data_IF_679823243416
#
_entry.id   IF_679823243416
#
_cell.length_a   1.000
_cell.length_b   1.000
_cell.length_c   1.000
_cell.angle_alpha   90.00
_cell.angle_beta   90.00
_cell.angle_gamma   90.00
#
_symmetry.space_group_name_H-M   'P 1'
#
loop_
_entity.id
_entity.type
_entity.pdbx_description
1 polymer ?
#
# COMPACT_ATOMS: atom_id res chain seq x y z
N UNK A 1 4.82 9.43 8.47
CA UNK A 1 4.29 8.68 7.06
C UNK A 1 5.32 8.90 6.34
N UNK A 2 6.03 7.88 5.40
CA UNK A 2 6.58 7.83 4.32
C UNK A 2 6.75 7.00 3.33
N UNK A 3 7.05 6.57 2.76
CA UNK A 3 6.85 5.93 1.24
C UNK A 3 7.50 4.19 1.90
N UNK A 4 6.56 3.51 1.67
CA UNK A 4 6.90 1.77 2.22
C UNK A 4 5.90 1.78 3.54
N UNK A 5 5.61 2.63 4.08
CA UNK A 5 4.98 2.60 5.22
C UNK A 5 3.45 1.94 4.55
N UNK A 6 2.92 0.83 5.79
CA UNK A 6 1.66 0.27 5.67
C UNK A 6 0.93 0.63 6.47
N UNK A 7 -0.35 1.08 6.22
CA UNK A 7 -1.35 1.82 6.78
C UNK A 7 -2.43 1.54 6.97
N UNK A 8 -3.50 2.03 8.01
CA UNK A 8 -4.78 1.45 8.22
C UNK A 8 -5.22 3.00 7.16
N UNK A 9 -6.32 2.64 6.40
CA UNK A 9 -7.11 3.67 5.44
C UNK A 9 -8.68 3.29 5.94
N UNK A 10 -9.54 4.57 5.82
CA UNK A 10 -10.57 4.63 6.35
C UNK A 10 -11.12 4.63 5.17
N UNK A 11 -12.79 4.50 5.14
CA UNK A 11 -13.19 4.21 4.17
C UNK A 11 -13.33 5.55 3.23
N UNK A 12 -14.40 5.70 2.13
CA UNK A 12 -14.42 7.31 2.05
C UNK A 12 -15.11 8.31 3.17
N UNK A 13 -15.68 8.03 3.88
CA UNK A 13 -15.98 9.08 4.76
C UNK A 13 -15.03 9.35 5.82
N UNK A 14 -13.74 8.81 5.82
CA UNK A 14 -13.21 9.10 6.69
C UNK A 14 -13.25 8.04 7.90
N UNK A 15 -14.02 7.24 7.87
CA UNK A 15 -14.36 6.51 9.29
C UNK A 15 -14.06 5.77 9.69
N UNK A 16 -12.84 5.48 10.70
CA UNK A 16 -12.38 4.55 10.94
C UNK A 16 -12.98 3.15 12.12
N UNK A 17 -14.60 3.52 12.28
CA UNK A 17 -14.92 2.59 12.98
C UNK A 17 -15.76 1.12 12.51
N UNK A 18 -15.72 1.68 10.86
CA UNK A 18 -16.06 0.34 9.78
C UNK A 18 -14.76 -0.33 9.84
N UNK A 19 -14.84 -1.20 8.60
CA UNK A 19 -13.24 -2.10 8.68
C UNK A 19 -11.96 -1.01 7.74
N UNK A 20 -11.46 -0.57 8.39
CA UNK A 20 -10.34 0.21 7.95
C UNK A 20 -9.74 -0.66 6.90
N UNK A 21 -9.07 -0.70 5.73
CA UNK A 21 -8.30 -1.53 5.09
C UNK A 21 -6.81 -1.11 5.16
N UNK A 22 -5.93 -2.11 4.90
CA UNK A 22 -4.55 -1.88 4.93
C UNK A 22 -4.21 -1.14 3.43
N UNK A 23 -2.91 -0.54 3.56
CA UNK A 23 -2.59 0.02 2.39
C UNK A 23 -1.34 0.52 2.25
N UNK A 24 -0.04 0.23 1.15
CA UNK A 24 1.14 0.85 1.32
C UNK A 24 1.03 2.18 0.50
N UNK A 25 1.67 3.14 1.40
CA UNK A 25 2.11 4.35 0.86
C UNK A 25 3.34 4.36 -0.31
N UNK A 26 2.67 5.02 -1.71
CA UNK A 26 3.94 4.30 -2.39
C UNK A 26 4.57 5.83 -2.95
N UNK A 27 3.91 6.91 -2.65
CA UNK A 27 4.22 8.47 -3.20
C UNK A 27 5.55 8.97 -2.56
N UNK A 28 6.16 9.64 -2.92
CA UNK A 28 7.58 9.64 -2.96
C UNK A 28 7.33 10.71 -1.88
N UNK A 29 8.26 10.94 -0.83
CA UNK A 29 8.20 11.92 0.21
C UNK A 29 8.23 13.39 0.27
N UNK A 30 8.88 13.22 -1.02
CA UNK A 30 8.74 14.87 -2.06
C UNK A 30 7.46 15.64 -1.57
N UNK A 31 6.91 14.79 -1.90
CA UNK A 31 5.63 15.20 -1.72
C UNK A 31 4.32 15.30 -0.38
N UNK A 32 5.19 15.32 0.29
CA UNK A 32 4.58 15.04 1.83
C UNK A 32 3.70 16.19 1.90
N UNK A 33 3.55 16.88 1.84
CA UNK A 33 2.73 18.48 2.17
C UNK A 33 1.52 18.26 0.66
N UNK A 34 1.14 17.56 0.21
CA UNK A 34 -0.61 17.19 -0.71
C UNK A 34 -0.78 16.47 0.11
N UNK A 35 -2.36 17.46 0.03
CA UNK A 35 -3.75 16.88 0.46
C UNK A 35 -3.86 15.38 -0.21
N UNK A 36 -3.49 14.45 -0.92
CA UNK A 36 -3.88 13.29 -1.29
C UNK A 36 -2.72 12.52 -1.15
N UNK A 37 -2.40 11.34 -1.22
CA UNK A 37 -1.91 9.94 -0.89
C UNK A 37 -1.63 9.19 -2.06
N UNK A 38 -0.74 9.06 -2.35
CA UNK A 38 -1.02 7.88 -3.50
C UNK A 38 -0.12 6.30 -3.03
N UNK A 39 -1.83 5.40 -2.94
CA UNK A 39 -1.34 4.38 -2.19
C UNK A 39 -1.67 2.90 -3.19
N UNK A 40 -1.16 1.69 -2.74
CA UNK A 40 -1.65 0.55 -3.14
C UNK A 40 -2.50 -0.22 -2.14
N UNK A 41 -3.47 -0.33 -2.40
CA UNK A 41 -4.39 -1.01 -1.43
C UNK A 41 -3.63 -2.77 -1.29
N UNK A 42 -3.89 -3.14 0.31
CA UNK A 42 -3.35 -4.81 0.12
C UNK A 42 -5.06 -5.46 0.42
N UNK A 43 -4.81 -6.81 0.20
CA UNK A 43 -5.62 -7.59 0.18
C UNK A 43 -5.30 -9.00 0.68
N UNK A 44 -6.06 -9.73 1.38
CA UNK A 44 -5.79 -10.95 2.16
C UNK A 44 -6.31 -12.24 1.68
N UNK A 45 -7.41 -11.07 0.49
CA UNK A 45 -7.56 -13.00 0.17
C UNK A 45 -6.48 -13.46 -1.45
N UNK A 46 -6.39 -14.52 -1.14
CA UNK A 46 -5.31 -15.12 -2.45
C UNK A 46 -5.74 -14.67 -3.37
N UNK A 47 -4.55 -14.32 -4.55
CA UNK A 47 -4.67 -13.76 -5.77
C UNK A 47 -3.61 -14.65 -6.71
N UNK A 48 -3.72 -14.90 -7.82
CA UNK A 48 -3.15 -15.57 -9.00
C UNK A 48 -3.15 -14.83 -10.17
N UNK A 49 -2.18 -13.27 -10.10
CA UNK A 49 -1.91 -12.93 -10.41
C UNK A 49 -0.61 -11.67 -9.96
N UNK A 50 0.08 -12.73 -10.26
CA UNK A 50 1.74 -12.21 -9.92
C UNK A 50 2.81 -11.35 -10.60
N UNK A 51 1.99 -10.90 -11.52
CA UNK A 51 2.57 -9.64 -12.61
C UNK A 51 1.60 -8.12 -11.72
N UNK A 52 0.45 -7.85 -11.12
CA UNK A 52 0.05 -7.24 -10.42
C UNK A 52 -0.53 -7.55 -8.75
N UNK A 53 -0.53 -8.76 -8.56
CA UNK A 53 -0.60 -8.77 -6.82
C UNK A 53 0.69 -9.83 -6.00
N UNK A 54 1.54 -8.54 -5.56
CA UNK A 54 2.80 -9.03 -4.82
C UNK A 54 2.28 -9.39 -3.73
N UNK A 55 2.26 -10.54 -2.78
CA UNK A 55 2.45 -11.36 -1.59
C UNK A 55 3.29 -11.07 -1.23
N UNK A 56 3.11 -10.92 0.07
CA UNK A 56 3.84 -10.06 1.34
C UNK A 56 3.24 -10.84 2.49
N UNK A 57 4.45 -10.84 3.63
CA UNK A 57 3.85 -11.62 4.33
C UNK A 57 4.29 -11.02 6.15
N UNK A 58 3.35 -11.23 6.89
CA UNK A 58 3.76 -10.56 8.48
C UNK A 58 5.22 -10.73 8.27
N UNK A 59 5.58 -9.43 9.62
CA UNK A 59 6.71 -9.60 10.00
C UNK A 59 6.75 -9.24 11.39
N UNK A 60 8.33 -9.20 11.78
CA UNK A 60 8.15 -8.26 13.10
C UNK A 60 8.07 -7.02 12.75
N UNK A 61 8.34 -6.14 11.67
CA UNK A 61 8.31 -4.49 11.16
C UNK A 61 7.01 -4.18 11.23
N UNK A 62 5.96 -5.45 10.42
CA UNK A 62 4.57 -5.43 9.63
C UNK A 62 3.58 -6.34 10.17
N UNK A 63 2.69 -5.95 10.89
CA UNK A 63 2.00 -6.57 11.44
C UNK A 63 0.87 -6.46 10.73
N UNK A 64 0.56 -7.86 9.78
CA UNK A 64 -0.80 -8.08 9.34
C UNK A 64 -0.93 -9.74 9.85
N UNK A 65 -2.20 -10.04 9.90
CA UNK A 65 -2.93 -10.97 10.63
C UNK A 65 -2.64 -12.43 9.55
N UNK A 66 -2.32 -12.09 8.13
CA UNK A 66 -1.69 -13.53 7.71
C UNK A 66 -1.20 -12.85 6.38
N UNK A 67 -0.83 -13.48 5.17
CA UNK A 67 -0.03 -13.23 3.82
C UNK A 67 -1.42 -12.42 3.66
N UNK A 68 -0.56 -11.32 2.76
CA UNK A 68 -1.32 -10.24 2.04
C UNK A 68 -1.15 -9.95 0.60
N UNK A 69 -1.53 -9.52 -0.33
CA UNK A 69 -1.17 -9.14 -1.64
C UNK A 69 -1.69 -7.56 -1.57
N UNK A 70 -0.04 -7.00 -2.31
CA UNK A 70 -0.43 -5.63 -2.77
C UNK A 70 -1.37 -5.82 -4.31
N UNK A 71 -2.18 -5.13 -4.25
CA UNK A 71 -2.64 -4.65 -5.50
C UNK A 71 -2.69 -3.66 -6.26
N UNK A 72 -1.42 -3.37 -7.14
CA UNK A 72 -0.77 -2.48 -7.88
C UNK A 72 -1.58 -2.01 -9.02
N UNK A 73 -2.32 -2.95 -9.41
CA UNK A 73 -3.88 -2.34 -10.35
C UNK A 73 -4.58 -1.65 -9.89
N UNK A 74 -4.34 -1.68 -8.42
CA UNK A 74 -5.64 -0.65 -7.99
C UNK A 74 -5.40 0.50 -7.16
N UNK A 75 -3.46 1.01 -7.86
CA UNK A 75 -2.87 1.89 -7.12
C UNK A 75 -4.07 3.30 -7.24
N UNK A 76 -4.09 3.86 -6.61
CA UNK A 76 -4.99 5.39 -6.15
C UNK A 76 -4.58 6.63 -5.52
N UNK A 77 -5.07 7.47 -5.54
CA UNK A 77 -4.80 8.56 -4.35
C UNK A 77 -6.27 8.37 -3.47
N UNK A 78 -5.78 8.78 -2.37
CA UNK A 78 -6.89 8.99 -1.18
C UNK A 78 -6.22 10.11 -0.75
N UNK A 79 -7.74 10.94 0.32
CA UNK A 79 -7.35 12.00 0.92
C UNK A 79 -6.50 11.56 1.84
N UNK A 80 -5.27 12.92 2.62
CA UNK A 80 -4.71 12.51 3.84
C UNK A 80 -5.39 12.12 4.86
N UNK A 81 -6.65 12.67 5.13
CA UNK A 81 -7.52 12.43 6.11
C UNK A 81 -8.13 10.80 6.38
N UNK A 82 -7.96 10.18 5.20
CA UNK A 82 -8.11 8.79 5.75
C UNK A 82 -7.19 7.87 5.86
N UNK A 83 -6.21 8.32 6.19
CA UNK A 83 -4.84 7.83 6.24
C UNK A 83 -5.04 7.72 7.77
N UNK A 84 -4.94 6.87 7.87
CA UNK A 84 -4.82 6.19 10.05
C UNK A 84 -3.44 6.09 10.31
N UNK A 85 -3.65 5.16 11.45
CA UNK A 85 -2.48 4.24 12.18
C UNK A 85 -1.24 3.88 11.21
N UNK A 86 0.10 3.40 11.12
CA UNK A 86 0.74 2.62 10.59
C UNK A 86 0.68 1.68 11.48
N UNK A 87 0.75 0.35 10.20
CA UNK A 87 0.95 -1.38 10.94
C UNK A 87 1.97 -1.60 10.82
N UNK A 88 3.01 -1.11 10.16
CA UNK A 88 4.44 -1.50 9.96
C UNK A 88 5.12 -0.54 8.50
N UNK A 89 6.13 -2.17 8.28
CA UNK A 89 7.04 -0.70 6.84
C UNK A 89 7.33 -2.22 6.11
N UNK A 90 7.13 -1.89 4.76
CA UNK A 90 7.60 -3.14 3.67
C UNK A 90 8.99 -3.12 4.33
N UNK A 91 9.52 -4.48 3.98
CA UNK A 91 10.81 -4.97 3.96
C UNK A 91 11.63 -4.00 2.71
N UNK A 92 12.78 -3.86 2.91
CA UNK A 92 13.30 -3.45 1.65
C UNK A 92 13.32 -4.07 0.75
N UNK A 93 13.46 -5.09 0.63
CA UNK A 93 13.18 -5.81 -0.96
C UNK A 93 11.72 -6.05 -1.66
N UNK A 94 10.85 -5.88 -0.69
CA UNK A 94 9.43 -6.05 -1.20
C UNK A 94 9.52 -4.81 -1.26
N UNK A 95 9.53 -3.28 -1.13
CA UNK A 95 9.69 -2.18 -1.75
C UNK A 95 10.31 -1.89 -3.06
N UNK A 96 11.78 -2.58 -2.90
CA UNK A 96 11.96 -2.79 -4.55
C UNK A 96 11.00 -3.35 -5.19
N UNK A 97 10.43 -4.90 -5.26
CA UNK A 97 9.76 -5.37 -5.57
C UNK A 97 8.75 -4.53 -6.33
N UNK A 98 7.90 -3.84 -5.31
CA UNK A 98 6.90 -3.09 -5.66
C UNK A 98 6.70 -2.30 -6.73
N UNK A 99 8.51 -1.71 -6.23
CA UNK A 99 9.07 -0.23 -7.44
C UNK A 99 8.86 -0.87 -8.39
N UNK A 100 9.08 -1.93 -8.88
CA UNK A 100 9.33 -2.74 -9.98
C UNK A 100 8.04 -2.98 -10.92
N UNK A 101 7.20 -3.06 -10.24
CA UNK A 101 5.99 -4.03 -10.08
C UNK A 101 4.97 -2.46 -10.93
N UNK A 102 5.18 -1.49 -10.64
CA UNK A 102 4.16 -0.09 -10.40
C UNK A 102 4.83 -0.03 -11.61
N UNK A 103 6.55 0.18 -12.35
CA UNK A 103 7.12 0.61 -13.04
C UNK A 103 6.61 0.05 -14.22
N UNK A 104 6.52 -1.30 -14.41
CA UNK A 104 5.85 -1.72 -15.33
C UNK A 104 4.47 -1.87 -16.02
N UNK A 105 3.77 -1.93 -14.41
CA UNK A 105 1.79 -1.50 -14.46
C UNK A 105 1.85 -0.13 -15.18
N UNK A 106 2.83 1.22 -14.95
CA UNK A 106 2.49 2.29 -15.06
C UNK A 106 2.98 2.78 -16.91
N UNK A 107 3.90 1.57 -16.94
CA UNK A 107 4.35 1.79 -18.40
C UNK A 107 6.00 2.84 -18.26
N UNK A 108 6.18 2.64 -16.98
CA UNK A 108 7.91 3.42 -17.29
C UNK A 108 8.78 2.67 -17.22
N UNK A 109 8.80 1.48 -17.21
CA UNK A 109 9.85 0.30 -17.08
C UNK A 109 10.32 -0.08 -18.38
N UNK A 110 9.25 0.02 -19.67
CA UNK A 110 10.16 0.01 -20.72
C UNK A 110 8.56 -0.98 -21.42
#
# INVERSE_FOLDING_TARGET
>A
MKRGDVVAIADRGGDFTGKPRPGVIVQSDLFGALDSVTICPLTSTPQDSPATRLRIEPSAELTLRTASWIAVDKITSVRRGRIGPSIGQLAAEDLQRLNGAIAVFLGLGG
#
